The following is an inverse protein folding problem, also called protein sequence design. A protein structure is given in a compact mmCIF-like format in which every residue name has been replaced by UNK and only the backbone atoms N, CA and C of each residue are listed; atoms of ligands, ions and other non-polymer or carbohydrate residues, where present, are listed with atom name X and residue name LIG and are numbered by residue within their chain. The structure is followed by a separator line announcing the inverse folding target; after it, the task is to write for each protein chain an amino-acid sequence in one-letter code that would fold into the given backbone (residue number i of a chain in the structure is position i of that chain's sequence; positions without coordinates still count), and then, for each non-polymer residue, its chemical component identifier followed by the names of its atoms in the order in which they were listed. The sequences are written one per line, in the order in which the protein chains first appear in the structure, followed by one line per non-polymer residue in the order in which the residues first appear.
data_IF_508443664043
#
_entry.id   IF_508443664043
#
_cell.length_a   1.000
_cell.length_b   1.000
_cell.length_c   1.000
_cell.angle_alpha   90.00
_cell.angle_beta   90.00
_cell.angle_gamma   90.00
#
_symmetry.space_group_name_H-M   'P 1'
#
loop_
_entity.id
_entity.type
_entity.pdbx_description
1 polymer ?
#
# COMPACT_ATOMS: atom_id res chain seq x y z
N UNK A 1 -3.98 -19.96 -8.31
CA UNK A 1 -4.31 -19.74 -9.27
C UNK A 1 -2.32 -19.92 -9.03
N UNK A 2 -1.90 -20.54 -10.15
CA UNK A 2 -0.66 -21.23 -10.30
C UNK A 2 0.41 -19.67 -10.47
N UNK A 3 1.61 -20.15 -10.50
CA UNK A 3 2.72 -19.53 -10.68
C UNK A 3 3.46 -20.49 -12.29
N UNK A 4 3.94 -19.43 -13.20
CA UNK A 4 3.85 -20.30 -14.20
C UNK A 4 5.51 -19.79 -14.70
N UNK A 5 6.12 -21.08 -14.62
CA UNK A 5 7.67 -20.94 -14.72
C UNK A 5 8.13 -20.56 -16.29
N UNK A 6 7.39 -20.51 -17.24
CA UNK A 6 7.12 -20.52 -18.36
C UNK A 6 6.98 -18.76 -18.20
N UNK A 7 7.02 -18.28 -17.49
CA UNK A 7 6.14 -16.67 -17.86
C UNK A 7 6.45 -15.83 -16.86
N UNK A 8 7.17 -14.42 -17.30
CA UNK A 8 7.56 -13.59 -16.27
C UNK A 8 6.28 -13.58 -15.32
N UNK A 9 6.79 -13.44 -14.01
CA UNK A 9 5.59 -12.90 -13.06
C UNK A 9 6.11 -11.50 -12.60
N UNK A 10 4.78 -10.93 -12.80
CA UNK A 10 4.77 -9.51 -12.60
C UNK A 10 4.09 -8.66 -11.36
N UNK A 11 4.43 -7.98 -10.48
CA UNK A 11 4.20 -7.58 -8.87
C UNK A 11 3.90 -6.23 -9.23
N UNK A 12 2.69 -5.93 -9.13
CA UNK A 12 2.72 -4.20 -9.48
C UNK A 12 2.73 -3.52 -7.94
N UNK A 13 3.74 -2.98 -8.13
CA UNK A 13 4.12 -2.17 -6.42
C UNK A 13 3.05 -0.73 -6.24
N UNK A 14 2.10 -1.10 -5.40
CA UNK A 14 1.44 0.08 -4.91
C UNK A 14 1.83 0.63 -3.59
N UNK A 15 2.46 -0.02 -2.95
CA UNK A 15 3.39 0.89 -1.79
C UNK A 15 2.32 1.58 -1.02
N UNK A 16 2.33 2.66 -0.37
CA UNK A 16 1.03 3.56 -0.04
C UNK A 16 0.36 4.38 -0.76
N UNK A 17 0.18 4.36 -1.54
CA UNK A 17 -0.18 5.67 -3.08
C UNK A 17 -1.93 5.18 -2.78
N UNK A 18 -2.25 4.45 -2.11
CA UNK A 18 -3.51 4.63 -1.84
C UNK A 18 -4.25 5.93 -0.74
N UNK A 19 -3.23 6.49 0.12
CA UNK A 19 -3.05 7.52 0.43
C UNK A 19 -4.06 7.75 2.03
N UNK A 20 -4.30 6.25 2.78
CA UNK A 20 -5.52 6.11 3.31
C UNK A 20 -6.40 5.91 3.08
N UNK A 21 -6.73 5.99 1.60
CA UNK A 21 -8.14 5.51 1.29
C UNK A 21 -8.58 4.42 0.62
N UNK A 22 -9.99 3.49 1.20
CA UNK A 22 -10.06 2.44 0.61
C UNK A 22 -10.13 2.78 -0.86
N UNK A 23 -11.08 3.99 -1.47
CA UNK A 23 -11.46 4.08 -2.65
C UNK A 23 -10.57 3.81 -3.51
N UNK A 24 -9.38 4.30 -3.49
CA UNK A 24 -7.95 4.44 -3.71
C UNK A 24 -7.09 3.43 -3.98
N UNK A 25 -7.24 2.72 -2.85
CA UNK A 25 -6.53 1.14 -2.47
C UNK A 25 -7.34 -0.29 -4.11
N UNK A 26 -8.56 -0.01 -3.91
CA UNK A 26 -9.47 -0.95 -4.83
C UNK A 26 -9.15 -0.84 -5.99
N UNK A 27 -9.59 0.69 -6.47
CA UNK A 27 -8.98 1.21 -7.59
C UNK A 27 -7.08 0.66 -8.19
N UNK A 28 -6.26 1.13 -7.21
CA UNK A 28 -4.83 0.35 -7.80
C UNK A 28 -5.13 -1.06 -8.20
N UNK A 29 -5.55 -2.09 -7.49
CA UNK A 29 -6.10 -3.29 -7.68
C UNK A 29 -6.85 -3.62 -8.81
N UNK A 30 -7.51 -2.63 -8.92
CA UNK A 30 -8.36 -2.82 -10.65
C UNK A 30 -7.45 -2.30 -11.90
N UNK A 31 -6.52 -1.37 -11.51
CA UNK A 31 -5.40 -1.03 -12.60
C UNK A 31 -4.14 -2.37 -12.68
N UNK A 32 -3.78 -2.67 -11.36
CA UNK A 32 -3.11 -3.41 -11.83
C UNK A 32 -3.37 -4.78 -12.50
N UNK A 33 -4.66 -5.35 -12.20
CA UNK A 33 -5.12 -6.52 -13.08
C UNK A 33 -5.51 -5.94 -14.42
N UNK A 34 -5.48 -4.77 -15.02
CA UNK A 34 -5.82 -4.12 -16.01
C UNK A 34 -4.45 -4.41 -17.00
N UNK A 35 -3.51 -4.17 -16.01
CA UNK A 35 -2.24 -3.96 -16.84
C UNK A 35 -1.27 -4.99 -17.01
N UNK A 36 -1.88 -6.36 -16.56
CA UNK A 36 -1.83 -7.61 -16.53
C UNK A 36 -0.89 -7.91 -15.63
N UNK A 37 -0.64 -7.54 -14.28
CA UNK A 37 -0.03 -8.01 -13.23
C UNK A 37 -0.56 -9.34 -12.57
N UNK A 38 0.27 -10.25 -11.98
CA UNK A 38 0.12 -10.86 -11.43
C UNK A 38 -0.25 -10.78 -10.31
N UNK A 39 0.14 -9.77 -9.41
CA UNK A 39 0.24 -9.43 -7.86
C UNK A 39 -0.13 -8.08 -7.81
N UNK A 40 -0.45 -7.42 -6.72
CA UNK A 40 -0.22 -6.28 -6.27
C UNK A 40 0.36 -6.42 -4.64
N UNK A 41 1.62 -5.29 -4.30
CA UNK A 41 2.07 -4.99 -3.15
C UNK A 41 1.73 -4.06 -2.71
N UNK A 42 1.23 -4.22 -1.24
CA UNK A 42 1.15 -2.96 -0.50
C UNK A 42 2.17 -3.16 0.58
N UNK A 43 2.20 -1.75 1.31
CA UNK A 43 3.15 -1.62 2.33
C UNK A 43 2.51 -1.45 3.25
N UNK A 44 2.64 -2.30 4.72
CA UNK A 44 1.68 -2.76 5.44
C UNK A 44 2.52 -2.16 6.91
N UNK A 45 2.54 -1.32 7.34
CA UNK A 45 2.94 -0.65 8.94
C UNK A 45 1.94 -0.23 9.78
N UNK A 46 2.80 -0.18 10.99
CA UNK A 46 2.18 0.78 11.92
C UNK A 46 2.98 1.78 12.44
N UNK A 47 2.37 3.27 12.08
CA UNK A 47 3.49 4.83 12.33
C UNK A 47 3.63 4.30 13.51
N UNK A 48 3.59 4.12 14.36
CA UNK A 48 4.05 4.13 16.74
C UNK A 48 5.87 2.85 16.13
N UNK A 49 5.65 2.08 15.27
CA UNK A 49 6.72 1.31 15.23
C UNK A 49 7.82 1.38 14.19
N UNK A 50 7.49 2.24 14.00
CA UNK A 50 8.60 3.61 12.75
C UNK A 50 8.96 4.47 12.84
N UNK A 51 8.41 5.56 14.18
CA UNK A 51 8.99 7.25 14.02
C UNK A 51 8.10 7.28 15.28
N UNK A 52 8.99 8.53 16.11
CA UNK A 52 8.13 8.84 17.33
C UNK A 52 7.22 9.73 16.89
N UNK A 53 5.87 10.40 17.66
CA UNK A 53 5.09 11.55 17.58
C UNK A 53 6.06 12.79 17.21
N UNK A 54 7.33 13.15 17.73
CA UNK A 54 8.06 14.03 17.08
C UNK A 54 8.94 14.36 16.25
N UNK A 55 9.21 12.91 15.15
CA UNK A 55 9.90 13.19 14.35
C UNK A 55 9.47 14.24 13.13
N UNK A 56 10.85 14.81 12.65
CA UNK A 56 10.28 15.35 11.74
C UNK A 56 10.19 14.78 10.11
N UNK A 57 9.41 15.01 9.23
CA UNK A 57 9.27 14.46 7.73
C UNK A 57 10.64 14.78 7.24
N UNK A 58 10.95 13.46 6.24
CA UNK A 58 12.01 13.57 5.19
C UNK A 58 11.66 14.92 4.49
N UNK A 59 12.93 15.56 3.71
CA UNK A 59 13.28 16.55 3.18
C UNK A 59 11.93 16.48 1.66
N UNK A 60 11.69 15.34 1.26
CA UNK A 60 10.98 15.37 -0.09
C UNK A 60 9.88 15.85 0.42
N UNK A 61 9.45 14.90 1.81
CA UNK A 61 8.01 14.85 2.25
C UNK A 61 7.51 16.42 2.68
N UNK A 62 8.05 17.05 3.05
CA UNK A 62 7.50 18.51 3.18
C UNK A 62 6.92 18.97 2.27
N UNK A 63 7.09 18.51 0.99
CA UNK A 63 6.87 19.32 -0.10
C UNK A 63 5.40 19.10 -0.65
N UNK A 64 5.34 17.64 -0.35
CA UNK A 64 3.42 16.88 -0.16
C UNK A 64 2.52 16.74 0.95
N UNK A 65 3.09 17.31 1.44
CA UNK A 65 2.14 17.13 3.26
C UNK A 65 2.05 18.61 3.61
N UNK A 66 1.13 18.63 4.90
CA UNK A 66 1.01 19.63 5.79
C UNK A 66 1.76 20.38 6.14
N UNK A 67 2.29 21.22 6.20
CA UNK A 67 3.53 22.20 6.60
C UNK A 67 3.84 22.27 8.33
N UNK A 68 3.00 21.60 9.19
CA UNK A 68 3.12 21.74 10.40
C UNK A 68 2.89 20.10 10.47
N UNK A 69 2.75 19.03 9.44
CA UNK A 69 2.80 17.55 10.11
C UNK A 69 4.08 16.77 10.69
N UNK A 70 3.91 16.27 11.30
CA UNK A 70 4.79 15.27 11.72
C UNK A 70 4.95 14.22 11.11
N UNK A 71 6.15 13.55 11.17
CA UNK A 71 6.60 11.81 10.30
C UNK A 71 5.64 10.76 10.75
N UNK A 72 5.29 10.86 11.71
CA UNK A 72 4.14 10.37 12.63
C UNK A 72 2.86 10.69 12.08
N UNK A 73 2.55 11.60 11.81
CA UNK A 73 1.08 12.02 11.70
C UNK A 73 0.91 12.04 10.50
N UNK A 74 2.12 11.90 9.24
CA UNK A 74 2.08 11.57 7.70
C UNK A 74 1.98 10.05 7.64
N UNK A 75 2.49 9.58 8.62
CA UNK A 75 2.78 8.10 8.65
C UNK A 75 1.02 6.99 8.67
N UNK A 76 0.78 7.99 9.47
CA UNK A 76 -0.52 7.34 10.52
C UNK A 76 -1.54 7.57 9.03
N UNK A 77 -1.66 8.88 8.70
CA UNK A 77 -2.42 8.62 7.53
C UNK A 77 -2.50 7.70 6.46
N UNK A 78 -1.34 7.14 6.32
CA UNK A 78 -1.02 6.54 4.88
C UNK A 78 -1.09 5.23 5.55
N UNK A 79 -1.24 4.64 6.80
CA UNK A 79 -1.94 3.31 7.65
C UNK A 79 -2.79 2.62 6.41
N UNK A 80 -2.55 1.38 6.07
CA UNK A 80 -3.62 0.55 5.58
C UNK A 80 -4.08 -0.12 7.17
N UNK A 81 -5.36 0.10 7.08
CA UNK A 81 -6.35 -0.33 8.50
C UNK A 81 -6.80 -2.02 7.88
N UNK A 82 -6.74 -2.72 9.37
CA UNK A 82 -7.39 -4.14 9.04
C UNK A 82 -8.34 -4.42 8.30
N UNK A 83 -9.60 -3.34 8.36
CA UNK A 83 -10.64 -3.33 7.44
C UNK A 83 -10.42 -2.92 5.69
N UNK A 84 -9.41 -1.96 5.63
CA UNK A 84 -9.09 -2.21 4.50
C UNK A 84 -7.97 -3.18 3.69
N UNK A 85 -7.25 -3.65 4.44
CA UNK A 85 -6.62 -5.04 4.17
C UNK A 85 -7.49 -6.24 3.93
N UNK A 86 -8.76 -6.02 4.42
CA UNK A 86 -9.70 -7.38 4.25
C UNK A 86 -10.76 -7.21 3.21
N UNK A 87 -11.00 -5.87 2.96
CA UNK A 87 -11.35 -5.68 1.80
C UNK A 87 -10.25 -5.86 0.83
N UNK A 88 -9.21 -4.94 0.47
CA UNK A 88 -8.25 -5.37 -0.70
C UNK A 88 -7.98 -6.79 -0.99
N UNK A 89 -7.89 -7.80 0.25
CA UNK A 89 -7.69 -9.10 -0.03
C UNK A 89 -9.20 -9.76 -0.62
N UNK A 90 -9.91 -9.51 -0.29
CA UNK A 90 -11.49 -9.91 -0.79
C UNK A 90 -11.41 -9.55 -2.26
N UNK A 91 -10.89 -8.05 -2.77
CA UNK A 91 -11.13 -7.61 -4.21
C UNK A 91 -9.99 -8.29 -4.82
N UNK A 92 -8.84 -8.75 -4.48
CA UNK A 92 -7.69 -9.50 -5.33
C UNK A 92 -8.25 -10.81 -5.31
N UNK A 93 -8.69 -11.34 -4.51
CA UNK A 93 -9.50 -12.53 -4.37
C UNK A 93 -10.55 -13.09 -6.00
N UNK A 94 -11.35 -12.07 -5.78
CA UNK A 94 -12.25 -11.46 -6.63
C UNK A 94 -11.84 -11.58 -8.67
N UNK A 95 -10.64 -10.66 -8.21
CA UNK A 95 -9.55 -10.46 -9.40
C UNK A 95 -8.41 -11.51 -10.09
N UNK A 96 -8.85 -12.13 -8.91
CA UNK A 96 -7.76 -13.51 -9.42
C UNK A 96 -6.28 -13.28 -9.34
N UNK A 97 -6.09 -11.91 -8.23
CA UNK A 97 -4.36 -11.76 -8.17
C UNK A 97 -3.57 -12.02 -7.04
N UNK A 98 -2.52 -11.75 -6.85
CA UNK A 98 -1.82 -12.27 -5.41
C UNK A 98 -2.27 -11.00 -5.11
N UNK A 99 -2.21 -11.08 -3.38
CA UNK A 99 -1.80 -9.37 -2.68
C UNK A 99 -0.43 -10.16 -1.81
N UNK A 100 0.58 -9.11 -1.90
CA UNK A 100 1.66 -9.19 -1.14
C UNK A 100 1.70 -7.82 -0.23
N UNK A 101 1.27 -8.05 1.60
CA UNK A 101 1.56 -7.29 2.01
C UNK A 101 2.64 -7.20 2.63
N UNK A 102 4.08 -6.20 2.41
CA UNK A 102 5.11 -6.44 3.01
C UNK A 102 4.47 -5.43 4.15
N UNK A 103 4.97 -6.37 5.20
CA UNK A 103 5.53 -5.89 6.44
C UNK A 103 7.18 -4.83 6.69
N UNK A 104 6.46 -3.09 7.33
CA UNK A 104 7.63 -2.75 7.63
C UNK A 104 7.34 -2.38 9.17
N UNK A 105 8.32 -3.02 10.12
CA UNK A 105 8.44 -3.01 11.50
C UNK A 105 9.79 -2.34 11.71
#
# INVERSE_FOLDING_TARGET
MKIDDKRTFIIAEAGVNHNGSIKKALKLIEVAKLSGANAIKFQTFKAENLTTDYAPKAEYQKYKSLKNETQFQMLKKLELTDAMHKACFKECKKKKLFLFPQLLT
#
